data_IF_762214063655
#
_entry.id   IF_762214063655
#
_cell.length_a   1.000
_cell.length_b   1.000
_cell.length_c   1.000
_cell.angle_alpha   90.00
_cell.angle_beta   90.00
_cell.angle_gamma   90.00
#
_symmetry.space_group_name_H-M   'P 1'
#
loop_
_entity.id
_entity.type
_entity.pdbx_description
1 polymer ?
#
# COMPACT_ATOMS: atom_id res chain seq x y z
N UNK A 1 11.66 -19.92 -16.10
CA UNK A 1 12.88 -19.71 -17.19
C UNK A 1 13.71 -19.04 -16.55
N UNK A 2 14.20 -17.46 -16.59
CA UNK A 2 15.32 -16.99 -16.21
C UNK A 2 14.95 -17.12 -14.65
N UNK A 3 14.63 -16.99 -13.68
CA UNK A 3 14.66 -17.37 -12.19
C UNK A 3 14.88 -18.35 -11.75
N UNK A 4 14.66 -19.65 -12.89
CA UNK A 4 15.20 -21.10 -12.57
C UNK A 4 16.86 -21.18 -12.83
N UNK A 5 17.41 -20.37 -13.94
CA UNK A 5 18.27 -21.06 -14.49
C UNK A 5 19.46 -19.34 -13.92
N UNK A 6 19.07 -18.94 -12.69
CA UNK A 6 19.99 -17.46 -12.34
C UNK A 6 21.49 -18.27 -11.99
N UNK A 7 22.09 -17.65 -12.66
CA UNK A 7 23.60 -17.71 -12.59
C UNK A 7 23.92 -18.87 -13.64
N UNK A 8 23.39 -19.16 -14.44
CA UNK A 8 23.95 -20.21 -15.68
C UNK A 8 23.39 -19.49 -17.10
N UNK A 9 24.30 -18.53 -18.11
CA UNK A 9 23.97 -18.45 -19.06
C UNK A 9 23.49 -19.12 -20.29
N UNK A 10 24.42 -20.52 -20.46
CA UNK A 10 23.87 -21.79 -21.15
C UNK A 10 22.64 -22.16 -20.99
N UNK A 11 21.94 -22.39 -19.69
CA UNK A 11 20.45 -22.95 -19.59
C UNK A 11 19.82 -21.82 -20.18
N UNK A 12 20.03 -20.14 -19.54
CA UNK A 12 19.20 -19.44 -20.48
C UNK A 12 19.04 -19.30 -21.92
N UNK A 13 19.77 -19.83 -23.08
CA UNK A 13 20.02 -19.36 -24.47
C UNK A 13 19.69 -21.10 -24.64
N UNK A 14 19.89 -22.03 -24.31
CA UNK A 14 19.19 -23.17 -24.26
C UNK A 14 17.65 -23.46 -24.21
N UNK A 15 17.10 -22.75 -23.49
CA UNK A 15 16.03 -22.52 -22.67
C UNK A 15 14.92 -21.89 -23.68
N UNK A 16 15.80 -20.81 -24.10
CA UNK A 16 14.71 -20.09 -25.46
C UNK A 16 14.61 -20.53 -26.94
N UNK A 17 16.14 -21.34 -27.43
CA UNK A 17 16.08 -21.98 -28.50
C UNK A 17 15.11 -23.39 -28.81
N UNK A 18 15.25 -23.80 -27.48
CA UNK A 18 14.15 -25.00 -27.05
C UNK A 18 12.48 -24.32 -27.13
N UNK A 19 12.21 -22.89 -26.45
CA UNK A 19 11.10 -22.26 -26.98
C UNK A 19 10.77 -22.06 -27.82
N UNK A 20 11.46 -21.77 -28.99
CA UNK A 20 11.26 -21.58 -30.67
C UNK A 20 11.05 -23.09 -31.02
N UNK A 21 12.52 -23.93 -30.89
CA UNK A 21 12.18 -25.20 -31.27
C UNK A 21 10.65 -26.03 -31.33
N UNK A 22 10.62 -26.09 -29.75
CA UNK A 22 8.89 -26.33 -29.06
C UNK A 22 8.11 -26.35 -30.22
N UNK A 23 7.40 -24.88 -30.33
CA UNK A 23 6.93 -24.21 -31.19
C UNK A 23 6.78 -24.84 -32.96
N UNK A 24 7.65 -25.55 -33.30
CA UNK A 24 7.67 -26.49 -34.48
C UNK A 24 8.08 -27.27 -34.53
N UNK A 25 7.47 -28.07 -33.34
CA UNK A 25 7.59 -29.90 -33.50
C UNK A 25 9.31 -30.42 -33.32
N UNK A 26 10.23 -29.56 -33.25
CA UNK A 26 11.58 -29.70 -32.70
C UNK A 26 11.55 -30.12 -30.98
N UNK A 27 11.79 -30.84 -30.92
CA UNK A 27 12.06 -31.54 -29.30
C UNK A 27 13.81 -31.61 -29.06
N UNK A 28 14.66 -31.31 -29.53
CA UNK A 28 15.97 -31.49 -29.03
C UNK A 28 16.63 -30.50 -28.10
N UNK A 29 15.96 -29.53 -28.17
CA UNK A 29 16.32 -28.72 -26.94
C UNK A 29 15.28 -28.04 -25.22
N UNK A 30 14.60 -28.97 -25.90
CA UNK A 30 13.46 -29.20 -24.85
C UNK A 30 14.33 -29.70 -23.68
N UNK A 31 13.43 -29.34 -22.42
CA UNK A 31 13.83 -30.50 -20.97
C UNK A 31 12.30 -30.98 -20.50
N UNK A 32 12.47 -31.97 -20.23
CA UNK A 32 11.55 -32.59 -19.49
C UNK A 32 10.45 -32.00 -18.56
N UNK A 33 11.11 -31.12 -18.11
CA UNK A 33 10.34 -30.70 -16.54
C UNK A 33 9.39 -29.96 -17.55
N UNK A 34 8.96 -29.05 -18.25
CA UNK A 34 7.84 -28.21 -19.32
C UNK A 34 7.43 -28.85 -20.85
N UNK A 35 8.26 -30.02 -21.47
CA UNK A 35 7.92 -30.46 -22.83
C UNK A 35 7.01 -30.90 -22.39
N UNK A 36 5.86 -31.41 -22.67
CA UNK A 36 4.89 -32.54 -22.43
C UNK A 36 5.22 -33.86 -23.35
N UNK A 37 5.71 -33.17 -24.96
CA UNK A 37 6.54 -34.38 -25.78
C UNK A 37 6.93 -35.32 -25.27
N UNK A 38 8.20 -34.98 -24.55
CA UNK A 38 9.18 -35.47 -23.66
C UNK A 38 8.42 -36.80 -23.08
N UNK A 39 7.96 -35.96 -22.35
CA UNK A 39 6.54 -37.03 -21.25
C UNK A 39 5.90 -37.97 -21.22
N UNK A 40 5.20 -37.64 -22.70
CA UNK A 40 4.30 -38.60 -23.48
C UNK A 40 4.15 -38.31 -24.53
N UNK A 41 4.56 -38.66 -25.85
CA UNK A 41 4.84 -38.38 -26.95
C UNK A 41 3.36 -39.16 -27.92
N UNK A 42 2.43 -40.07 -27.18
CA UNK A 42 1.31 -40.39 -27.94
C UNK A 42 0.43 -39.24 -27.84
N UNK A 43 0.30 -38.71 -26.70
CA UNK A 43 -0.96 -37.87 -26.80
C UNK A 43 -0.90 -36.85 -26.71
N UNK A 44 0.63 -35.98 -26.69
CA UNK A 44 0.98 -34.29 -26.68
C UNK A 44 0.28 -33.42 -27.82
N UNK A 45 -0.50 -32.57 -27.45
CA UNK A 45 -1.05 -31.33 -28.13
C UNK A 45 -0.79 -30.10 -27.40
N UNK A 46 -0.23 -29.12 -28.46
CA UNK A 46 0.41 -28.02 -28.14
C UNK A 46 -1.16 -27.48 -27.23
N UNK A 47 -0.63 -26.64 -25.95
CA UNK A 47 -1.99 -26.12 -25.27
C UNK A 47 -2.21 -24.71 -25.51
N UNK A 48 -0.88 -23.85 -26.16
CA UNK A 48 -1.04 -22.39 -26.30
C UNK A 48 -1.26 -22.21 -28.10
N UNK A 49 -0.93 -23.04 -28.55
CA UNK A 49 -0.78 -22.84 -30.12
C UNK A 49 -2.57 -23.45 -30.91
N UNK A 50 -2.88 -22.76 -31.81
CA UNK A 50 -4.32 -23.04 -32.40
C UNK A 50 -4.49 -24.53 -33.15
N UNK A 51 -5.37 -24.88 -32.72
CA UNK A 51 -5.97 -26.23 -32.73
C UNK A 51 -4.52 -27.29 -32.01
N UNK A 52 -3.78 -26.73 -31.74
CA UNK A 52 -2.77 -28.19 -30.44
C UNK A 52 -1.90 -28.17 -31.87
N UNK A 53 -1.92 -27.94 -32.54
CA UNK A 53 -0.51 -28.35 -34.20
C UNK A 53 0.87 -27.52 -34.11
N UNK A 54 2.08 -27.68 -34.14
CA UNK A 54 2.83 -27.07 -34.62
C UNK A 54 2.66 -26.00 -35.89
N UNK A 55 3.66 -24.76 -35.52
CA UNK A 55 3.62 -23.73 -36.36
C UNK A 55 4.71 -24.42 -37.77
N UNK A 56 4.22 -24.10 -38.92
CA UNK A 56 5.21 -24.17 -40.36
C UNK A 56 5.54 -23.26 -40.95
N UNK A 57 5.30 -21.53 -40.36
CA UNK A 57 5.96 -20.97 -41.72
C UNK A 57 7.54 -20.26 -40.82
N UNK A 58 8.32 -20.34 -42.26
CA UNK A 58 9.86 -20.82 -41.93
C UNK A 58 10.24 -19.52 -41.75
N UNK A 59 9.46 -18.17 -42.63
CA UNK A 59 9.66 -17.16 -42.60
C UNK A 59 9.45 -16.53 -41.25
N UNK A 60 8.13 -16.86 -40.49
CA UNK A 60 8.28 -16.43 -38.60
C UNK A 60 9.26 -16.96 -38.38
N UNK A 61 9.61 -18.55 -38.36
CA UNK A 61 10.71 -18.87 -37.66
C UNK A 61 12.16 -18.31 -37.70
N UNK A 62 12.42 -17.80 -38.73
CA UNK A 62 13.57 -16.96 -38.53
C UNK A 62 13.27 -15.64 -38.21
N UNK A 63 12.20 -15.04 -38.30
CA UNK A 63 11.89 -13.45 -37.40
C UNK A 63 12.46 -14.16 -35.89
N UNK A 64 11.72 -14.79 -35.49
CA UNK A 64 11.50 -15.22 -33.95
C UNK A 64 13.05 -15.49 -33.86
N UNK A 65 13.39 -16.26 -34.44
CA UNK A 65 14.84 -16.58 -33.98
C UNK A 65 15.74 -15.69 -34.10
N UNK A 66 15.82 -14.23 -35.33
CA UNK A 66 16.28 -13.17 -35.03
C UNK A 66 16.03 -11.80 -33.99
N UNK A 67 14.66 -12.26 -33.54
CA UNK A 67 14.33 -11.40 -32.70
C UNK A 67 14.85 -12.11 -31.13
N UNK A 68 15.02 -13.30 -30.97
CA UNK A 68 15.07 -13.88 -29.83
C UNK A 68 16.86 -14.43 -29.16
N UNK A 69 17.10 -15.27 -30.47
CA UNK A 69 18.60 -15.67 -30.33
C UNK A 69 19.61 -14.63 -30.63
N UNK A 70 19.36 -13.49 -31.23
CA UNK A 70 20.58 -12.39 -31.56
C UNK A 70 20.64 -11.85 -30.72
N UNK A 71 19.24 -11.31 -29.40
CA UNK A 71 19.77 -10.55 -28.47
C UNK A 71 19.76 -11.12 -27.23
N UNK A 72 19.96 -12.58 -27.32
CA UNK A 72 20.11 -13.00 -26.29
C UNK A 72 21.53 -13.77 -25.98
N UNK A 73 22.34 -13.64 -26.80
CA UNK A 73 23.90 -13.99 -27.10
C UNK A 73 24.59 -13.04 -26.44
N UNK A 74 24.28 -11.65 -26.73
CA UNK A 74 24.58 -10.69 -26.18
C UNK A 74 24.14 -10.29 -24.80
N UNK A 75 23.24 -11.28 -24.41
CA UNK A 75 22.43 -10.48 -22.59
C UNK A 75 22.28 -11.64 -22.24
N UNK A 76 22.20 -12.90 -22.49
CA UNK A 76 22.22 -14.37 -21.34
C UNK A 76 23.06 -13.86 -19.61
N UNK A 77 24.00 -13.25 -20.27
CA UNK A 77 25.17 -12.98 -18.94
C UNK A 77 24.41 -11.76 -18.11
N UNK A 78 23.31 -10.84 -18.57
CA UNK A 78 22.84 -9.94 -17.88
C UNK A 78 21.71 -10.59 -17.70
N UNK A 79 20.86 -11.23 -18.23
CA UNK A 79 19.39 -11.60 -17.76
C UNK A 79 19.79 -13.11 -16.40
N UNK A 80 21.05 -13.81 -16.74
CA UNK A 80 21.38 -14.65 -15.85
C UNK A 80 21.22 -14.01 -14.28
N UNK A 81 22.14 -12.83 -14.17
CA UNK A 81 21.65 -11.76 -12.91
C UNK A 81 20.41 -11.27 -12.16
N UNK A 82 19.60 -11.49 -13.28
CA UNK A 82 18.15 -11.07 -12.96
C UNK A 82 17.58 -11.99 -12.05
N UNK A 83 17.49 -11.60 -10.74
CA UNK A 83 16.64 -12.82 -9.87
C UNK A 83 15.08 -12.14 -9.82
N UNK A 84 14.32 -12.89 -9.57
CA UNK A 84 12.99 -13.05 -8.95
C UNK A 84 12.70 -11.88 -8.48
N UNK A 85 11.87 -10.65 -9.17
CA UNK A 85 10.79 -9.55 -8.46
C UNK A 85 10.38 -9.79 -7.20
N UNK A 86 9.75 -11.15 -6.82
CA UNK A 86 8.82 -11.63 -6.51
C UNK A 86 9.14 -10.76 -4.41
N UNK A 87 10.56 -10.95 -4.22
CA UNK A 87 11.05 -10.34 -2.92
C UNK A 87 10.85 -9.00 -2.88
N UNK A 88 11.09 -8.84 -4.23
CA UNK A 88 10.38 -6.77 -3.74
C UNK A 88 9.17 -6.39 -3.89
N UNK A 89 8.27 -7.04 -4.57
CA UNK A 89 7.09 -6.98 -4.60
C UNK A 89 6.16 -7.09 -3.22
N UNK A 90 6.83 -8.62 -2.56
CA UNK A 90 6.37 -8.27 -1.15
C UNK A 90 6.66 -7.88 0.08
N UNK A 91 8.06 -7.29 -0.05
CA UNK A 91 8.62 -6.25 0.30
C UNK A 91 7.65 -5.36 0.40
N UNK A 92 7.46 -4.40 -0.69
CA UNK A 92 6.82 -2.89 -1.09
C UNK A 92 5.64 -2.59 -0.87
N UNK A 93 5.15 -4.54 -0.74
CA UNK A 93 3.62 -4.39 0.13
C UNK A 93 3.76 -4.33 1.93
N UNK A 94 5.00 -5.05 2.05
CA UNK A 94 4.86 -4.91 3.61
C UNK A 94 5.07 -3.21 4.06
N UNK A 95 6.22 -2.87 3.18
CA UNK A 95 5.66 -1.25 3.72
C UNK A 95 4.96 -0.83 3.23
N UNK A 96 4.42 -0.88 2.41
CA UNK A 96 2.77 -0.02 1.74
C UNK A 96 1.63 -0.23 3.39
N UNK A 97 1.98 -1.47 3.89
CA UNK A 97 1.03 -1.55 5.40
C UNK A 97 1.50 -1.28 6.18
N UNK A 98 2.83 -0.87 6.95
CA UNK A 98 3.21 0.08 7.28
C UNK A 98 3.25 1.49 7.44
N UNK A 99 3.35 2.09 6.10
CA UNK A 99 3.63 3.43 5.45
C UNK A 99 2.60 3.58 4.68
N UNK A 100 1.36 3.55 4.80
CA UNK A 100 0.02 3.98 3.51
C UNK A 100 1.02 5.11 3.16
N UNK A 101 0.42 5.11 1.01
CA UNK A 101 0.90 6.48 0.39
C UNK A 101 0.14 7.24 0.49
N UNK A 102 -1.65 7.02 1.49
CA UNK A 102 -2.45 8.35 1.75
C UNK A 102 -1.95 8.70 2.94
N UNK A 103 -1.17 8.23 3.30
CA UNK A 103 -0.98 9.07 4.95
C UNK A 103 0.55 9.78 4.71
N UNK A 104 0.38 10.97 5.37
CA UNK A 104 2.21 11.57 5.30
C UNK A 104 2.96 10.96 6.53
N UNK A 105 4.17 10.60 6.16
CA UNK A 105 4.78 10.24 7.01
C UNK A 105 6.40 10.99 7.27
N UNK A 106 6.37 11.24 6.16
CA UNK A 106 7.71 12.00 5.36
C UNK A 106 8.10 13.41 6.49
N UNK A 107 7.40 14.06 6.76
CA UNK A 107 8.08 14.94 7.55
C UNK A 107 8.35 15.08 9.02
N UNK A 108 8.77 13.65 9.33
CA UNK A 108 9.46 13.16 10.89
C UNK A 108 9.98 11.98 10.30
N UNK A 109 11.23 11.08 11.40
CA UNK A 109 11.64 9.67 11.84
C UNK A 109 10.13 8.96 11.56
N UNK A 110 9.49 8.99 11.97
CA UNK A 110 8.10 8.24 11.87
C UNK A 110 8.10 7.08 10.26
N UNK A 111 8.65 7.67 9.29
CA UNK A 111 8.69 6.80 8.17
C UNK A 111 9.75 6.07 8.25
N UNK A 112 11.46 6.50 8.49
CA UNK A 112 12.56 5.81 8.71
C UNK A 112 11.48 4.73 9.54
N UNK A 113 11.12 5.00 10.60
CA UNK A 113 11.19 3.48 11.71
C UNK A 113 9.84 2.32 10.94
N UNK A 114 8.97 3.28 10.23
CA UNK A 114 8.14 2.39 9.78
C UNK A 114 9.13 1.40 8.41
N UNK A 115 9.42 1.62 7.86
CA UNK A 115 10.48 1.18 6.93
C UNK A 115 11.62 0.41 7.81
N UNK A 116 11.97 0.61 8.62
CA UNK A 116 12.80 -0.43 9.61
C UNK A 116 11.83 -1.70 9.60
N UNK A 117 11.03 -1.10 10.50
CA UNK A 117 9.60 -2.29 10.75
C UNK A 117 9.06 -3.00 10.13
N UNK A 118 9.05 -2.83 8.58
CA UNK A 118 8.71 -3.33 7.43
C UNK A 118 10.03 -4.46 6.94
N UNK A 119 11.67 -3.79 7.17
CA UNK A 119 12.65 -5.02 7.00
C UNK A 119 12.86 -5.76 7.90
N UNK A 120 12.52 -5.48 9.16
CA UNK A 120 12.71 -6.59 10.40
C UNK A 120 11.75 -7.56 9.99
N UNK A 121 10.35 -6.80 10.13
CA UNK A 121 8.99 -8.21 9.50
C UNK A 121 9.66 -8.98 8.92
N UNK A 122 10.06 -8.52 7.76
CA UNK A 122 10.24 -9.00 6.26
C UNK A 122 11.36 -10.30 6.92
N UNK A 123 12.47 -10.47 7.96
CA UNK A 123 14.01 -10.92 7.87
C UNK A 123 13.02 -11.80 8.98
N UNK A 124 12.67 -11.08 10.00
CA UNK A 124 12.55 -11.87 11.39
C UNK A 124 10.74 -12.18 11.54
N UNK A 125 9.92 -11.70 10.58
CA UNK A 125 8.51 -12.19 11.10
C UNK A 125 8.17 -11.28 11.56
N UNK A 126 6.80 -11.74 12.69
CA UNK A 126 6.45 -10.57 13.60
C UNK A 126 7.07 -10.64 15.03
N UNK A 127 7.84 -11.73 15.37
CA UNK A 127 8.73 -11.63 16.27
C UNK A 127 9.91 -10.56 16.80
N UNK A 128 10.18 -10.23 15.48
CA UNK A 128 11.10 -8.69 15.63
C UNK A 128 10.64 -7.50 16.50
N UNK A 129 9.45 -7.16 16.97
CA UNK A 129 9.02 -6.34 18.31
C UNK A 129 9.77 -6.42 19.68
N UNK A 130 9.33 -7.81 19.61
CA UNK A 130 10.37 -8.29 21.13
C UNK A 130 11.49 -8.32 21.02
N UNK A 131 12.15 -8.87 19.69
CA UNK A 131 13.70 -8.48 19.75
C UNK A 131 13.62 -7.17 20.02
N UNK A 132 13.17 -5.99 19.12
CA UNK A 132 13.58 -4.65 19.57
C UNK A 132 13.28 -4.31 20.95
N UNK A 133 11.96 -4.72 21.51
CA UNK A 133 12.20 -4.40 23.10
C UNK A 133 12.94 -4.68 23.87
N UNK A 134 13.93 -6.11 23.57
CA UNK A 134 14.53 -6.64 24.46
C UNK A 134 15.97 -5.61 24.06
N UNK A 135 16.23 -5.37 22.61
CA UNK A 135 17.47 -4.64 22.44
C UNK A 135 16.94 -3.55 23.14
N UNK A 136 16.09 -2.52 23.60
CA UNK A 136 15.95 -1.72 23.93
C UNK A 136 15.77 -1.19 25.49
N UNK A 137 16.48 -2.34 26.03
CA UNK A 137 15.91 -2.76 27.72
C UNK A 137 14.86 -2.98 27.97
N UNK A 138 13.68 -3.00 27.40
CA UNK A 138 12.68 -2.88 28.00
C UNK A 138 11.46 -4.42 27.54
N UNK A 139 10.83 -5.22 28.65
CA UNK A 139 10.12 -6.65 28.45
C UNK A 139 9.56 -6.06 27.70
N UNK A 140 9.70 -7.71 26.47
CA UNK A 140 8.45 -7.89 25.32
C UNK A 140 6.75 -7.83 25.53
N UNK A 141 6.66 -8.13 27.28
CA UNK A 141 5.67 -8.79 27.62
C UNK A 141 4.54 -9.53 26.83
N UNK A 142 4.34 -10.53 27.70
CA UNK A 142 3.40 -11.75 27.40
C UNK A 142 2.50 -11.55 26.09
N UNK A 143 1.57 -10.74 25.97
CA UNK A 143 0.48 -10.33 24.90
C UNK A 143 1.48 -9.83 23.78
N UNK A 144 2.40 -9.21 23.63
CA UNK A 144 3.23 -9.05 22.39
C UNK A 144 3.77 -10.39 21.55
N UNK A 145 4.15 -11.29 22.87
CA UNK A 145 4.75 -12.46 22.41
C UNK A 145 3.69 -13.89 21.71
N UNK A 146 2.49 -13.36 22.43
CA UNK A 146 1.36 -14.62 22.32
C UNK A 146 0.80 -13.67 20.83
N UNK A 147 0.61 -12.51 20.52
CA UNK A 147 0.51 -12.20 19.11
C UNK A 147 1.49 -12.25 17.91
N UNK A 148 2.64 -12.00 18.02
CA UNK A 148 3.81 -12.44 17.01
C UNK A 148 3.51 -13.84 17.25
N UNK A 149 3.15 -15.12 17.88
CA UNK A 149 3.04 -16.12 17.54
C UNK A 149 1.78 -16.79 16.60
N UNK A 150 0.61 -15.43 16.94
CA UNK A 150 -0.34 -15.77 16.41
C UNK A 150 -0.50 -15.15 14.54
N UNK A 151 0.35 -13.79 14.54
CA UNK A 151 0.31 -13.63 13.22
C UNK A 151 1.28 -14.32 12.48
N UNK A 152 2.60 -15.10 13.56
CA UNK A 152 3.45 -15.77 12.28
C UNK A 152 2.86 -16.93 11.55
N UNK A 153 1.90 -17.90 12.90
CA UNK A 153 1.02 -18.91 12.59
C UNK A 153 -0.15 -18.51 11.69
N UNK A 154 -0.41 -17.40 11.62
CA UNK A 154 -1.29 -16.99 9.97
C UNK A 154 -0.92 -16.70 8.84
N UNK A 155 0.39 -16.52 8.67
CA UNK A 155 1.35 -15.64 7.81
C UNK A 155 1.68 -17.39 7.09
N UNK A 156 1.94 -18.30 8.39
CA UNK A 156 2.56 -19.74 7.39
C UNK A 156 1.27 -20.63 6.78
N UNK A 157 0.43 -20.45 7.79
CA UNK A 157 -1.03 -21.33 6.87
C UNK A 157 -1.42 -20.50 5.59
N UNK A 158 -1.27 -19.21 5.58
CA UNK A 158 -1.62 -18.49 4.55
C UNK A 158 -0.67 -18.80 3.26
N UNK A 159 0.88 -18.79 3.70
CA UNK A 159 2.03 -19.20 2.38
C UNK A 159 1.74 -21.03 2.39
N UNK A 160 1.56 -21.64 2.79
CA UNK A 160 0.92 -22.99 2.44
C UNK A 160 -0.25 -23.24 1.96
N UNK A 161 -1.40 -22.34 2.05
CA UNK A 161 -2.32 -22.20 1.30
C UNK A 161 -2.30 -22.00 0.02
N UNK A 162 -1.26 -21.00 -0.22
CA UNK A 162 -1.15 -20.36 -1.57
C UNK A 162 -0.33 -21.23 -2.05
N UNK A 163 0.07 -21.82 -1.51
CA UNK A 163 1.63 -23.26 -3.03
C UNK A 163 0.24 -24.27 -3.63
N UNK A 164 -1.02 -24.41 -2.58
CA UNK A 164 -2.02 -25.81 -3.05
C UNK A 164 -2.71 -25.42 -4.68
N UNK A 165 -2.46 -26.43 -4.89
CA UNK A 165 -3.22 -26.42 -6.04
C UNK A 165 -4.44 -26.26 -6.27
N UNK A 166 -5.64 -26.41 -5.09
CA UNK A 166 -6.58 -25.52 -4.89
C UNK A 166 -6.87 -24.31 -5.22
N UNK A 167 -5.92 -23.47 -4.40
CA UNK A 167 -5.79 -21.75 -4.41
C UNK A 167 -5.14 -21.37 -5.67
N UNK A 168 -4.30 -21.87 -6.25
CA UNK A 168 -3.67 -21.50 -8.02
C UNK A 168 -5.16 -21.37 -8.82
N UNK A 169 -5.75 -22.96 -9.00
CA UNK A 169 -7.13 -22.91 -9.80
C UNK A 169 -8.17 -21.78 -9.34
N UNK A 170 -8.28 -21.91 -8.01
CA UNK A 170 -9.29 -20.83 -7.90
C UNK A 170 -8.89 -19.26 -7.84
N UNK A 171 -7.19 -18.64 -7.96
CA UNK A 171 -7.00 -17.56 -8.39
C UNK A 171 -7.15 -17.51 -10.08
N UNK A 172 -6.78 -18.14 -10.54
CA UNK A 172 -7.46 -18.25 -12.18
C UNK A 172 -8.47 -18.01 -12.63
N UNK A 173 -9.36 -18.64 -11.61
CA UNK A 173 -11.20 -18.82 -11.97
C UNK A 173 -11.33 -17.03 -11.76
N UNK A 174 -10.89 -16.69 -10.39
CA UNK A 174 -10.98 -15.56 -9.98
C UNK A 174 -10.46 -14.37 -10.74
N UNK A 175 -9.68 -14.56 -11.62
CA UNK A 175 -8.84 -13.41 -12.86
C UNK A 175 -9.77 -13.44 -13.92
N UNK A 176 -10.10 -14.64 -14.47
CA UNK A 176 -11.32 -14.75 -15.42
C UNK A 176 -12.54 -14.26 -15.40
N UNK A 177 -12.72 -14.88 -13.97
CA UNK A 177 -14.40 -13.85 -13.52
C UNK A 177 -14.03 -11.88 -13.54
N UNK A 178 -12.98 -11.55 -13.62
CA UNK A 178 -12.62 -10.47 -13.21
C UNK A 178 -12.81 -9.55 -14.40
N UNK A 179 -11.85 -10.44 -15.11
CA UNK A 179 -11.46 -10.13 -16.82
C UNK A 179 -12.78 -10.11 -17.59
N UNK A 180 -13.88 -11.30 -17.22
CA UNK A 180 -15.69 -11.44 -17.85
C UNK A 180 -16.43 -10.07 -17.27
N UNK A 181 -15.87 -9.76 -15.81
CA UNK A 181 -16.95 -8.86 -15.50
C UNK A 181 -16.23 -6.96 -16.30
N UNK A 182 -15.02 -7.07 -16.37
CA UNK A 182 -14.24 -5.36 -16.81
C UNK A 182 -14.59 -5.46 -18.25
N UNK A 183 -14.52 -6.73 -19.00
CA UNK A 183 -15.39 -6.75 -20.27
C UNK A 183 -16.41 -6.34 -20.40
N UNK A 184 -17.32 -6.51 -19.61
CA UNK A 184 -19.08 -6.31 -19.30
C UNK A 184 -19.26 -5.25 -19.40
N UNK A 185 -18.71 -4.72 -18.36
CA UNK A 185 -18.57 -2.94 -17.83
C UNK A 185 -18.13 -2.19 -19.40
N UNK A 186 -16.50 -2.32 -19.97
CA UNK A 186 -16.38 -1.76 -20.80
C UNK A 186 -17.10 -1.94 -21.85
N UNK A 187 -18.13 -2.79 -22.23
CA UNK A 187 -18.71 -2.72 -23.58
C UNK A 187 -19.85 -1.95 -23.31
N UNK A 188 -19.79 -2.12 -21.60
CA UNK A 188 -21.37 -0.99 -21.39
C UNK A 188 -21.20 0.30 -21.37
N UNK A 189 -19.73 0.64 -20.92
CA UNK A 189 -19.35 2.31 -20.73
C UNK A 189 -19.29 2.82 -22.40
N UNK A 190 -18.78 1.89 -23.17
CA UNK A 190 -18.86 2.33 -24.65
C UNK A 190 -17.37 3.01 -24.66
N UNK A 191 -16.84 3.79 -26.20
CA UNK A 191 -16.00 4.29 -26.50
C UNK A 191 -15.53 5.25 -25.52
N UNK A 192 -15.35 5.72 -24.13
CA UNK A 192 -14.83 7.10 -23.84
C UNK A 192 -13.89 7.35 -23.86
N UNK A 193 -12.86 6.74 -24.28
CA UNK A 193 -11.18 7.57 -24.13
C UNK A 193 -10.85 7.54 -25.69
N UNK A 194 -10.76 7.82 -26.63
CA UNK A 194 -10.02 7.73 -27.64
C UNK A 194 -10.24 8.75 -28.71
N UNK A 195 -9.36 9.40 -29.54
CA UNK A 195 -8.66 10.47 -29.88
C UNK A 195 -10.19 10.24 -30.93
N UNK A 196 -11.17 11.81 -31.15
CA UNK A 196 -11.33 11.95 -31.99
C UNK A 196 -13.19 11.22 -31.97
N UNK A 197 -13.72 10.68 -30.89
CA UNK A 197 -14.64 9.96 -30.88
C UNK A 197 -15.84 11.23 -30.57
N UNK A 198 -16.11 12.39 -31.12
CA UNK A 198 -17.09 13.28 -31.40
C UNK A 198 -16.81 13.56 -32.65
N UNK A 199 -16.37 13.16 -33.78
CA UNK A 199 -16.08 13.60 -34.79
C UNK A 199 -17.04 12.78 -36.09
N UNK A 200 -17.19 11.42 -35.79
CA UNK A 200 -17.60 10.68 -36.85
C UNK A 200 -19.32 9.73 -36.36
N UNK A 201 -19.87 10.65 -37.17
CA UNK A 201 -21.44 10.48 -37.35
C UNK A 201 -21.51 8.83 -37.50
N UNK A 202 -21.30 8.12 -37.22
CA UNK A 202 -21.52 6.65 -37.52
C UNK A 202 -22.48 5.97 -36.04
N UNK A 203 -23.61 5.50 -36.72
CA UNK A 203 -24.96 5.02 -35.99
C UNK A 203 -23.93 3.61 -35.24
N UNK A 204 -24.15 3.93 -34.19
CA UNK A 204 -23.79 2.68 -32.35
C UNK A 204 -24.74 1.60 -33.28
N UNK A 205 -23.97 0.43 -33.92
CA UNK A 205 -24.93 -0.96 -34.19
C UNK A 205 -24.66 -2.18 -33.31
N UNK A 206 -24.27 -1.77 -32.10
CA UNK A 206 -24.23 -2.49 -30.95
C UNK A 206 -25.14 -2.47 -29.87
N UNK A 207 -26.63 -3.02 -30.06
CA UNK A 207 -27.43 -3.18 -29.06
C UNK A 207 -26.83 -3.15 -27.46
N UNK A 208 -26.90 -2.61 -26.36
CA UNK A 208 -26.06 -2.78 -25.09
C UNK A 208 -26.96 -4.10 -24.15
N UNK A 209 -26.14 -4.95 -23.99
CA UNK A 209 -26.66 -6.27 -23.39
C UNK A 209 -27.42 -6.29 -22.11
N UNK A 210 -28.69 -6.45 -21.98
CA UNK A 210 -29.24 -6.18 -20.71
C UNK A 210 -28.54 -6.34 -19.68
N UNK A 211 -28.75 -6.17 -18.75
CA UNK A 211 -28.19 -6.06 -16.64
C UNK A 211 -28.53 -7.56 -16.35
N UNK A 212 -27.78 -8.08 -16.18
CA UNK A 212 -28.00 -9.75 -15.86
C UNK A 212 -28.62 -10.22 -14.83
N UNK A 213 -29.54 -8.83 -14.15
CA UNK A 213 -29.91 -8.94 -12.78
C UNK A 213 -30.72 -7.49 -13.40
N UNK A 214 -31.87 -7.58 -13.61
CA UNK A 214 -32.86 -6.31 -13.79
C UNK A 214 -33.49 -6.20 -12.41
N UNK A 215 -33.05 -4.83 -11.68
CA UNK A 215 -33.70 -4.62 -10.03
C UNK A 215 -34.62 -4.26 -10.38
N UNK A 216 -35.51 -5.69 -9.42
CA UNK A 216 -36.87 -5.05 -9.33
C UNK A 216 -36.95 -4.00 -8.55
N UNK A 217 -37.00 -3.19 -8.86
CA UNK A 217 -37.69 -1.59 -7.88
C UNK A 217 -39.28 -2.55 -7.65
N UNK A 218 -39.04 -2.85 -6.30
CA UNK A 218 -40.52 -2.76 -5.79
C UNK A 218 -40.64 -1.62 -5.07
N UNK A 219 -41.99 -1.21 -5.16
CA UNK A 219 -42.55 -0.04 -3.87
C UNK A 219 -42.77 -0.98 -2.94
N UNK A 220 -41.82 -0.01 -1.67
CA UNK A 220 -41.73 -0.65 -0.48
C UNK A 220 -43.24 0.41 0.25
N UNK A 221 -43.85 -0.54 1.01
CA UNK A 221 -44.68 0.26 1.98
C UNK A 221 -44.33 1.00 3.20
N UNK A 222 -43.96 2.14 2.87
CA UNK A 222 -42.68 2.63 4.36
C UNK A 222 -43.86 2.33 5.77
N UNK A 223 -45.09 2.01 5.59
CA UNK A 223 -45.91 2.29 7.29
C UNK A 223 -45.69 0.84 7.34
N UNK A 224 -45.31 -0.38 6.83
CA UNK A 224 -44.82 -1.57 7.50
C UNK A 224 -43.47 -2.14 7.59
N UNK A 225 -42.84 -1.34 6.84
CA UNK A 225 -41.33 -1.79 6.83
C UNK A 225 -40.26 -1.18 7.91
N UNK A 226 -39.53 -2.19 8.84
CA UNK A 226 -38.77 -1.88 9.76
C UNK A 226 -37.55 -0.80 9.54
N UNK A 227 -37.70 0.00 9.83
CA UNK A 227 -36.91 1.39 9.92
C UNK A 227 -35.85 1.10 9.96
N UNK A 228 -34.71 0.65 8.97
CA UNK A 228 -33.20 0.61 9.39
C UNK A 228 -32.64 2.12 9.22
N UNK A 229 -32.09 2.49 10.06
CA UNK A 229 -30.90 3.61 10.50
C UNK A 229 -29.45 3.30 10.42
N UNK A 230 -29.18 3.79 9.28
CA UNK A 230 -27.27 3.54 9.04
C UNK A 230 -26.77 5.28 9.29
N UNK A 231 -26.01 4.52 10.16
CA UNK A 231 -24.81 5.89 10.02
C UNK A 231 -23.56 6.25 8.55
N UNK A 232 -23.68 6.98 8.36
CA UNK A 232 -22.85 7.11 7.24
C UNK A 232 -21.54 8.25 7.52
N UNK A 233 -20.36 7.33 8.31
CA UNK A 233 -19.25 8.08 8.62
C UNK A 233 -18.70 8.24 7.04
N UNK A 234 -18.65 9.46 6.52
CA UNK A 234 -17.86 9.91 5.50
C UNK A 234 -16.27 10.79 5.71
N UNK A 235 -15.32 10.13 5.32
CA UNK A 235 -14.14 10.91 5.68
C UNK A 235 -13.69 12.34 4.89
N UNK A 236 -14.59 12.73 4.35
CA UNK A 236 -14.18 14.30 3.56
C UNK A 236 -15.42 15.43 3.78
N UNK A 237 -15.37 16.55 3.99
CA UNK A 237 -15.91 17.65 4.46
C UNK A 237 -16.37 18.40 3.15
N UNK A 238 -17.08 17.81 2.04
CA UNK A 238 -17.23 18.72 1.04
C UNK A 238 -18.62 19.83 1.64
N UNK A 239 -18.14 20.88 1.45
CA UNK A 239 -20.02 21.86 2.04
C UNK A 239 -21.11 21.62 1.35
N UNK A 240 -20.98 20.66 -0.14
CA UNK A 240 -22.60 20.25 -0.17
C UNK A 240 -23.28 19.15 0.63
N UNK A 241 -22.54 18.24 1.44
CA UNK A 241 -23.31 17.14 2.12
C UNK A 241 -23.81 18.19 3.29
N UNK A 242 -24.18 19.57 3.75
CA UNK A 242 -24.20 19.84 4.77
C UNK A 242 -25.97 20.38 4.55
N UNK A 243 -26.57 20.70 3.47
CA UNK A 243 -28.48 20.75 3.07
C UNK A 243 -28.87 19.71 3.84
N UNK A 244 -28.42 18.37 3.21
CA UNK A 244 -28.89 17.18 3.19
C UNK A 244 -29.02 16.78 5.08
N UNK A 245 -27.50 16.89 5.50
CA UNK A 245 -27.47 16.78 6.85
C UNK A 245 -28.75 17.88 8.00
N UNK A 246 -28.94 18.97 7.43
CA UNK A 246 -29.60 20.05 8.52
C UNK A 246 -31.17 19.45 8.25
N UNK A 247 -31.49 19.13 7.05
CA UNK A 247 -33.01 18.53 7.04
C UNK A 247 -33.53 17.67 7.80
N UNK A 248 -32.83 16.31 7.88
CA UNK A 248 -32.39 14.77 8.37
C UNK A 248 -32.60 15.27 9.71
N UNK A 249 -31.66 15.54 10.56
CA UNK A 249 -31.21 16.04 12.18
C UNK A 249 -32.26 16.72 13.26
N UNK A 250 -33.31 17.29 12.53
CA UNK A 250 -34.09 17.88 13.31
C UNK A 250 -35.08 17.62 13.86
N UNK A 251 -35.45 16.01 13.53
CA UNK A 251 -36.55 15.16 14.04
C UNK A 251 -36.15 13.79 15.16
N UNK A 252 -34.84 13.88 15.49
CA UNK A 252 -34.45 12.72 16.21
C UNK A 252 -33.54 12.97 17.07
N UNK A 253 -33.55 13.62 18.27
CA UNK A 253 -32.93 13.81 19.39
C UNK A 253 -33.81 13.92 20.33
N UNK A 254 -33.49 12.94 20.78
CA UNK A 254 -33.97 12.65 22.37
C UNK A 254 -33.36 11.24 22.29
N UNK A 255 -32.31 10.96 23.25
CA UNK A 255 -32.02 9.55 23.51
C UNK A 255 -30.70 8.87 22.51
N UNK A 256 -29.12 9.21 22.85
CA UNK A 256 -28.03 8.74 22.21
C UNK A 256 -27.09 8.84 23.56
N UNK A 257 -26.83 7.40 23.99
CA UNK A 257 -25.61 7.88 24.70
C UNK A 257 -24.31 7.34 23.89
N UNK A 258 -23.42 8.38 24.19
CA UNK A 258 -22.25 8.67 23.18
C UNK A 258 -20.90 7.20 24.05
N UNK A 259 -20.95 6.39 22.91
CA UNK A 259 -19.02 5.79 23.14
C UNK A 259 -18.17 6.60 22.35
N UNK A 260 -17.42 6.96 23.28
CA UNK A 260 -15.96 7.58 22.82
C UNK A 260 -14.98 6.38 22.67
N UNK A 261 -14.28 6.13 21.76
CA UNK A 261 -13.01 5.44 21.42
C UNK A 261 -11.89 6.19 22.15
N UNK A 262 -11.22 5.65 22.40
CA UNK A 262 -10.14 5.64 23.08
C UNK A 262 -9.00 6.11 21.84
N UNK A 263 -8.87 7.47 21.55
CA UNK A 263 -7.50 7.59 20.55
C UNK A 263 -6.42 7.98 21.29
N UNK A 264 -5.84 6.86 22.05
CA UNK A 264 -4.28 7.05 21.96
C UNK A 264 -3.26 6.25 22.03
N UNK A 265 -2.53 5.89 20.68
CA UNK A 265 -1.83 4.82 20.55
C UNK A 265 -0.62 5.10 21.97
N UNK A 266 -0.20 3.75 22.31
CA UNK A 266 1.04 4.14 23.07
C UNK A 266 2.44 4.62 22.86
N UNK A 267 2.28 4.74 21.16
CA UNK A 267 3.79 5.17 20.65
C UNK A 267 3.36 6.80 21.29
N UNK A 268 2.40 7.41 20.84
CA UNK A 268 2.71 9.11 21.65
C UNK A 268 2.95 9.63 22.75
N UNK A 269 2.58 8.56 23.95
CA UNK A 269 2.55 8.86 24.83
C UNK A 269 4.18 8.32 25.29
N UNK A 270 5.01 7.54 24.45
CA UNK A 270 6.23 7.81 24.55
C UNK A 270 7.13 9.09 24.05
N UNK A 271 6.74 9.22 22.60
CA UNK A 271 7.42 10.22 21.83
C UNK A 271 7.04 11.80 22.51
N UNK A 272 5.91 11.96 23.09
CA UNK A 272 5.66 13.35 24.22
C UNK A 272 6.48 13.00 25.54
N UNK A 273 6.86 12.26 26.38
CA UNK A 273 7.85 12.13 27.35
C UNK A 273 9.39 12.49 26.91
N UNK A 274 9.77 11.93 25.30
CA UNK A 274 11.12 12.25 25.10
C UNK A 274 11.28 13.43 24.58
N UNK A 275 10.32 14.28 23.82
CA UNK A 275 10.08 15.37 23.70
C UNK A 275 9.90 16.36 24.77
N UNK A 276 9.16 15.91 26.13
CA UNK A 276 9.26 16.98 27.22
C UNK A 276 10.58 16.71 27.73
N UNK A 277 11.16 15.72 27.58
CA UNK A 277 12.48 15.95 28.56
C UNK A 277 13.57 16.86 27.94
N UNK A 278 13.08 17.51 26.31
CA UNK A 278 14.06 17.96 26.18
C UNK A 278 13.75 19.32 26.30
N UNK A 279 13.14 20.00 27.09
CA UNK A 279 12.58 21.21 27.55
C UNK A 279 12.54 21.20 29.33
N UNK A 280 13.67 20.36 30.14
CA UNK A 280 13.73 20.05 31.34
C UNK A 280 14.55 21.26 32.16
N UNK A 281 15.57 21.35 31.23
CA UNK A 281 16.40 22.48 31.67
C UNK A 281 15.70 24.09 31.12
N UNK A 282 14.55 23.92 30.39
CA UNK A 282 13.73 25.57 30.13
C UNK A 282 13.08 25.40 31.15
N UNK A 283 12.84 24.21 31.93
CA UNK A 283 12.05 24.50 32.82
C UNK A 283 12.35 24.53 34.19
N UNK A 284 13.55 23.93 34.70
CA UNK A 284 14.32 24.57 35.68
C UNK A 284 14.61 25.83 35.39
N UNK A 285 15.09 26.39 34.42
CA UNK A 285 15.69 27.71 34.56
C UNK A 285 14.13 28.75 34.44
N UNK A 286 12.96 28.39 34.63
CA UNK A 286 11.91 28.88 34.54
C UNK A 286 11.29 29.98 33.61
N UNK A 287 11.77 29.41 32.38
CA UNK A 287 11.68 30.47 30.85
C UNK A 287 10.69 29.63 30.30
N UNK A 288 10.19 28.46 30.36
CA UNK A 288 8.87 27.20 30.27
C UNK A 288 8.22 27.36 31.36
N UNK A 289 6.70 27.31 31.26
CA UNK A 289 6.06 26.15 32.40
C UNK A 289 5.66 25.09 32.20
N UNK A 290 5.55 24.15 32.82
CA UNK A 290 5.36 22.61 32.64
C UNK A 290 4.17 22.26 31.38
N UNK A 291 2.90 23.31 31.59
CA UNK A 291 1.89 23.00 31.02
C UNK A 291 2.00 23.62 29.84
N UNK A 292 3.07 24.60 29.26
CA UNK A 292 3.82 25.32 27.73
C UNK A 292 4.42 24.61 27.43
N UNK A 293 5.41 23.27 27.54
CA UNK A 293 6.57 22.11 27.30
C UNK A 293 5.62 20.98 26.96
N UNK A 294 4.39 20.75 27.76
CA UNK A 294 3.64 19.38 27.30
C UNK A 294 2.60 20.04 26.07
N UNK A 295 2.36 20.98 26.07
CA UNK A 295 1.65 21.73 24.57
C UNK A 295 2.82 21.46 23.42
N UNK A 296 3.86 22.12 23.49
CA UNK A 296 4.94 21.83 22.22
C UNK A 296 5.45 20.48 22.43
N UNK A 297 5.78 19.61 23.31
CA UNK A 297 5.79 18.24 23.17
C UNK A 297 4.53 17.48 22.36
N UNK A 298 2.93 18.02 22.62
CA UNK A 298 1.62 16.96 22.19
C UNK A 298 1.74 17.51 20.54
N UNK A 299 2.66 19.01 20.47
CA UNK A 299 2.62 19.51 19.04
C UNK A 299 3.77 18.49 18.39
N UNK A 300 4.62 17.85 19.14
CA UNK A 300 5.68 17.14 18.49
C UNK A 300 6.86 18.26 18.47
N UNK A 301 7.38 19.29 19.11
CA UNK A 301 8.39 20.11 18.99
C UNK A 301 9.20 20.03 20.05
N UNK A 302 10.38 19.84 19.33
CA UNK A 302 11.40 19.59 20.71
C UNK A 302 12.14 21.04 20.65
N UNK A 303 13.29 20.96 21.61
CA UNK A 303 13.96 22.62 22.05
C UNK A 303 14.60 22.63 20.73
N UNK A 304 15.04 21.79 20.02
CA UNK A 304 15.48 22.11 18.65
C UNK A 304 15.49 22.43 17.82
N UNK A 305 13.94 22.18 17.72
CA UNK A 305 13.23 23.12 16.57
C UNK A 305 12.79 24.32 16.91
N UNK A 306 12.80 24.68 18.22
CA UNK A 306 13.04 26.27 18.54
C UNK A 306 13.63 27.15 18.46
N UNK A 307 15.26 26.62 18.42
CA UNK A 307 16.59 26.64 18.01
C UNK A 307 16.36 27.06 16.49
N UNK A 308 16.31 26.21 15.84
CA UNK A 308 16.50 26.29 13.97
C UNK A 308 15.28 27.46 13.76
N UNK A 309 13.78 27.94 14.42
CA UNK A 309 13.14 28.37 14.01
C UNK A 309 13.54 30.30 14.21
N UNK A 310 14.40 29.50 15.09
CA UNK A 310 15.15 31.40 15.69
C UNK A 310 16.26 31.57 14.43
N UNK A 311 17.36 30.36 14.17
CA UNK A 311 18.33 31.01 13.20
C UNK A 311 17.53 31.60 11.93
N UNK A 312 16.67 30.95 11.62
CA UNK A 312 15.77 30.85 10.27
C UNK A 312 15.37 32.38 9.76
N UNK A 313 14.38 32.54 10.95
CA UNK A 313 14.18 34.17 11.14
C UNK A 313 13.82 34.82 12.71
N UNK A 314 14.51 34.65 13.07
CA UNK A 314 14.46 35.01 14.54
C UNK A 314 13.52 35.07 15.48
N UNK A 315 12.81 36.52 16.06
CA UNK A 315 12.08 36.11 17.00
C UNK A 315 10.50 36.01 16.19
N UNK A 316 10.46 36.51 15.25
CA UNK A 316 9.43 36.38 14.09
C UNK A 316 9.45 34.66 13.85
N UNK A 317 10.40 33.71 13.80
CA UNK A 317 10.00 32.37 13.53
C UNK A 317 10.15 31.47 14.32
N UNK A 318 10.21 32.15 15.82
CA UNK A 318 9.74 31.44 17.32
C UNK A 318 8.43 31.64 17.20
N UNK A 319 7.87 32.76 16.61
CA UNK A 319 6.20 33.72 17.14
C UNK A 319 5.34 32.68 16.29
N UNK A 320 5.48 32.69 14.95
CA UNK A 320 5.17 31.86 13.59
C UNK A 320 5.23 30.49 14.55
N UNK A 321 6.37 30.22 14.37
CA UNK A 321 5.71 28.22 14.90
C UNK A 321 5.02 28.08 16.28
N UNK A 322 5.37 28.64 17.24
CA UNK A 322 4.63 28.75 18.29
C UNK A 322 2.70 28.86 18.41
N UNK A 323 2.85 29.73 17.39
CA UNK A 323 1.25 30.51 17.61
C UNK A 323 0.54 30.22 15.95
N UNK A 324 0.91 29.22 15.77
CA UNK A 324 0.58 28.41 14.17
C UNK A 324 -0.79 27.74 14.86
N UNK A 325 -1.83 27.59 13.68
CA UNK A 325 -3.30 27.24 13.80
C UNK A 325 -3.11 26.05 13.74
N UNK A 326 -3.58 24.89 14.44
CA UNK A 326 -4.13 23.52 14.30
C UNK A 326 -4.89 23.32 13.59
N UNK A 327 -5.51 22.27 12.83
CA UNK A 327 -6.27 21.84 11.67
C UNK A 327 -8.09 21.99 12.38
N UNK A 328 -7.61 22.32 13.97
CA UNK A 328 -9.07 23.00 14.86
C UNK A 328 -9.44 24.35 15.48
N UNK A 329 -8.26 24.94 14.37
CA UNK A 329 -8.29 26.39 14.78
C UNK A 329 -7.68 26.91 15.94
N UNK A 330 -6.98 26.23 16.83
CA UNK A 330 -6.56 26.40 17.89
C UNK A 330 -4.91 26.10 17.81
N UNK A 331 -4.41 27.42 19.23
CA UNK A 331 -3.35 27.94 18.56
C UNK A 331 -2.12 26.48 18.79
N UNK A 332 -1.35 26.85 18.36
CA UNK A 332 -0.21 25.11 18.09
C UNK A 332 0.18 25.24 19.62
N UNK A 333 0.98 26.16 20.63
CA UNK A 333 1.02 26.32 21.54
C UNK A 333 0.90 27.49 22.75
N UNK A 334 1.31 28.64 21.93
CA UNK A 334 1.13 29.84 22.78
C UNK A 334 1.05 31.48 21.90
N UNK A 335 0.19 32.07 21.93
CA UNK A 335 0.26 33.33 21.06
C UNK A 335 0.90 34.07 22.16
N UNK A 336 1.23 34.19 23.78
CA UNK A 336 1.76 35.06 24.81
C UNK A 336 2.85 35.82 24.15
N UNK A 337 2.83 36.84 23.83
CA UNK A 337 4.66 37.18 23.35
C UNK A 337 5.14 37.10 24.21
N UNK A 338 5.05 37.99 25.93
CA UNK A 338 5.59 37.55 26.97
C UNK A 338 6.24 36.22 27.39
N UNK A 339 5.64 35.47 26.83
CA UNK A 339 5.99 33.71 26.78
C UNK A 339 6.69 33.20 25.75
N UNK A 340 6.72 33.59 24.44
CA UNK A 340 7.39 33.68 23.49
C UNK A 340 9.20 34.53 23.65
N UNK A 341 9.22 35.87 24.49
CA UNK A 341 10.00 36.60 24.48
C UNK A 341 10.55 35.42 25.71
N UNK A 342 10.50 35.25 26.74
CA UNK A 342 11.25 34.83 27.57
C UNK A 342 11.94 33.40 26.70
N UNK A 343 11.51 32.67 26.44
CA UNK A 343 11.74 31.42 25.90
C UNK A 343 12.90 31.92 24.56
N UNK A 344 12.42 33.03 23.58
CA UNK A 344 13.78 33.40 22.91
C UNK A 344 15.48 33.68 23.34
N UNK A 345 15.10 34.91 24.68
CA UNK A 345 16.11 34.96 25.69
C UNK A 345 16.78 33.75 26.61
N UNK A 346 15.95 32.86 26.67
CA UNK A 346 16.72 31.50 27.01
C UNK A 346 17.50 30.64 26.08
N UNK A 347 16.79 30.95 24.62
CA UNK A 347 17.94 30.08 23.44
C UNK A 347 18.49 30.77 23.09
N UNK A 348 18.64 32.14 23.08
CA UNK A 348 20.09 32.96 22.76
C UNK A 348 20.16 33.81 24.04
N UNK A 349 20.94 33.10 25.08
CA UNK A 349 21.72 33.83 25.47
C UNK A 349 23.02 34.73 24.69
N UNK A 350 22.88 35.46 24.84
CA UNK A 350 23.95 36.77 24.44
C UNK A 350 25.13 36.58 24.51
N UNK A 351 25.98 35.77 23.12
CA UNK A 351 27.15 36.09 23.07
C UNK A 351 28.10 37.44 23.82
#
# INVERSE_FOLDING_TARGET
MLAQNQGSPEKIEKGVRGMIDHMYGKHENCDIKWCGFLKDRASYRHTNLPFGKDLKSESLKADLEKLFLGKIESQSKKLSKLASSQANESFNHTVSTKAAKNKHYSGSSSLNYRVSAAVLQKNEGYGYVSKVSEAAGLSPGNETIKRAIRLNGKRDKKSERAKTKQHKKRRINLKKERSVKSTGVEIREGRTYESEIGMDNEQLDEEIPAPMNASLCIPIDISTAPLVVFDLETTSLFDDTRALFKSLTSKALNNLDSFVFPVSHPYDCIFQQDNLKSYNEAIACKAITRATALKASKSNLKLSHLKLSIERMGLEGLKALLSEKTDRGNVRVTNCMKVIRKIFDFLTPES
#
